data_IF_854039690785
#
_entry.id   IF_854039690785
#
_cell.length_a   1.000
_cell.length_b   1.000
_cell.length_c   1.000
_cell.angle_alpha   90.00
_cell.angle_beta   90.00
_cell.angle_gamma   90.00
#
_symmetry.space_group_name_H-M   'P 1'
#
loop_
_entity.id
_entity.type
_entity.pdbx_description
1 polymer ?
#
# COMPACT_ATOMS: atom_id res chain seq x y z
N UNK A 1 -7.96 -19.97 -44.30
CA UNK A 1 -6.34 -19.19 -44.22
C UNK A 1 -6.25 -19.35 -43.06
N UNK A 2 -4.68 -20.28 -42.57
CA UNK A 2 -4.20 -20.40 -41.20
C UNK A 2 -3.49 -18.38 -41.06
N UNK A 3 -3.73 -18.03 -40.39
CA UNK A 3 -3.60 -16.72 -39.62
C UNK A 3 -2.18 -16.93 -38.93
N UNK A 4 -1.29 -16.48 -39.52
CA UNK A 4 0.32 -16.36 -38.70
C UNK A 4 0.76 -15.62 -38.01
N UNK A 5 -0.13 -15.60 -36.26
CA UNK A 5 0.31 -14.59 -35.55
C UNK A 5 1.94 -14.75 -34.96
N UNK A 6 2.93 -13.65 -35.24
CA UNK A 6 4.33 -13.72 -34.49
C UNK A 6 4.36 -12.35 -33.71
N UNK A 7 4.97 -12.72 -32.94
CA UNK A 7 5.50 -11.78 -31.52
C UNK A 7 6.78 -11.70 -32.10
N UNK A 8 6.99 -10.06 -31.79
CA UNK A 8 8.29 -9.51 -31.94
C UNK A 8 8.86 -8.47 -31.18
N UNK A 9 9.52 -8.34 -30.59
CA UNK A 9 10.00 -7.83 -29.04
C UNK A 9 9.19 -6.69 -28.42
N UNK A 10 9.70 -7.05 -26.63
CA UNK A 10 9.02 -5.92 -25.74
C UNK A 10 10.01 -5.08 -25.51
N UNK A 11 9.97 -3.52 -25.93
CA UNK A 11 10.67 -2.28 -25.70
C UNK A 11 10.12 -1.52 -24.40
N UNK A 12 10.73 -1.20 -23.45
CA UNK A 12 10.31 -0.11 -22.53
C UNK A 12 10.78 1.22 -23.01
N UNK A 13 10.10 2.50 -23.01
CA UNK A 13 10.36 3.74 -23.14
C UNK A 13 10.66 4.58 -21.97
N UNK A 14 11.25 5.61 -21.59
CA UNK A 14 11.35 6.05 -20.23
C UNK A 14 9.75 6.70 -20.23
N UNK A 15 9.43 6.65 -18.55
CA UNK A 15 7.74 7.03 -18.94
C UNK A 15 6.54 6.42 -18.10
N UNK A 16 7.55 4.38 -18.39
CA UNK A 16 6.73 3.46 -18.19
C UNK A 16 5.39 2.82 -19.21
N UNK A 17 5.72 3.34 -20.13
CA UNK A 17 4.89 2.87 -21.26
C UNK A 17 5.58 1.73 -22.11
N UNK A 18 4.61 0.76 -21.84
CA UNK A 18 5.21 -0.97 -22.48
C UNK A 18 4.56 -0.76 -24.34
N UNK A 19 4.97 -0.91 -25.30
CA UNK A 19 4.33 -0.85 -26.48
C UNK A 19 5.24 -2.43 -26.56
N UNK A 20 4.07 -2.80 -27.02
CA UNK A 20 3.98 -4.61 -27.42
C UNK A 20 3.81 -4.77 -28.94
N UNK A 21 4.63 -4.82 -29.74
CA UNK A 21 4.41 -5.10 -31.81
C UNK A 21 3.96 -5.89 -31.86
N UNK A 22 2.49 -5.52 -32.42
CA UNK A 22 1.64 -6.97 -33.08
C UNK A 22 2.01 -6.64 -34.55
N UNK A 23 1.93 -7.79 -35.58
CA UNK A 23 2.33 -7.68 -36.68
C UNK A 23 1.16 -8.48 -37.13
N UNK A 24 -0.22 -8.19 -37.56
CA UNK A 24 -1.37 -9.05 -38.16
C UNK A 24 -0.99 -8.94 -39.68
N UNK A 25 -0.21 -10.01 -40.57
CA UNK A 25 -0.44 -9.69 -42.05
C UNK A 25 -1.51 -10.94 -42.38
N UNK A 26 -2.62 -10.42 -43.21
CA UNK A 26 -3.59 -11.10 -44.57
C UNK A 26 -3.55 -10.32 -45.65
N UNK A 27 -3.28 -11.83 -46.69
CA UNK A 27 -3.68 -10.98 -48.06
C UNK A 27 -5.04 -10.72 -48.02
N UNK A 28 -5.57 -9.29 -48.45
CA UNK A 28 -6.83 -8.63 -48.88
C UNK A 28 -7.09 -9.02 -50.01
N UNK A 29 -8.26 -9.25 -50.37
CA UNK A 29 -9.05 -9.68 -51.78
C UNK A 29 -9.91 -8.79 -51.56
N UNK A 30 -10.35 -7.85 -52.29
CA UNK A 30 -10.90 -6.42 -52.91
C UNK A 30 -12.36 -7.06 -53.00
N UNK A 31 -13.14 -6.38 -52.19
CA UNK A 31 -14.45 -6.12 -51.80
C UNK A 31 -14.90 -6.70 -50.87
N UNK A 32 -15.02 -6.21 -49.60
CA UNK A 32 -15.75 -6.02 -48.29
C UNK A 32 -15.58 -4.95 -47.67
N UNK A 33 -16.93 -3.87 -47.47
CA UNK A 33 -16.81 -3.28 -46.35
C UNK A 33 -16.70 -3.77 -44.76
N UNK A 34 -15.60 -3.15 -43.99
CA UNK A 34 -15.62 -3.96 -42.26
C UNK A 34 -16.63 -3.08 -42.29
N UNK A 35 -17.90 -3.74 -41.26
CA UNK A 35 -18.37 -3.30 -40.02
C UNK A 35 -17.56 -2.78 -39.45
N UNK A 36 -18.08 -1.43 -38.72
CA UNK A 36 -17.37 -0.65 -37.85
C UNK A 36 -17.23 -1.33 -36.29
N UNK A 37 -18.10 -2.42 -35.89
CA UNK A 37 -18.68 -2.62 -34.81
C UNK A 37 -17.54 -4.26 -34.30
N UNK A 38 -17.29 -3.94 -33.32
CA UNK A 38 -16.81 -5.44 -32.55
C UNK A 38 -15.65 -5.69 -33.04
N UNK A 39 -14.15 -5.10 -32.28
CA UNK A 39 -13.41 -6.12 -31.78
C UNK A 39 -13.59 -6.20 -30.29
N UNK A 40 -14.30 -7.51 -29.72
CA UNK A 40 -14.00 -7.90 -28.69
C UNK A 40 -13.08 -7.72 -27.62
N UNK A 41 -13.22 -6.75 -26.26
CA UNK A 41 -11.63 -7.04 -25.25
C UNK A 41 -11.60 -8.40 -25.02
N UNK A 42 -10.71 -8.81 -25.13
CA UNK A 42 -10.05 -10.40 -24.41
C UNK A 42 -9.46 -10.32 -22.81
N UNK A 43 -9.74 -9.31 -22.67
CA UNK A 43 -9.01 -8.78 -21.08
C UNK A 43 -9.59 -7.24 -20.33
N UNK A 44 -10.24 -6.65 -19.56
CA UNK A 44 -10.28 -5.32 -18.92
C UNK A 44 -9.46 -4.60 -18.80
N UNK A 45 -8.07 -4.53 -19.10
CA UNK A 45 -7.19 -3.92 -19.42
C UNK A 45 -6.67 -3.24 -20.43
N UNK A 46 -7.13 -3.75 -21.68
CA UNK A 46 -6.88 -3.76 -23.21
C UNK A 46 -7.74 -2.26 -23.94
N UNK A 47 -7.58 -1.58 -23.87
CA UNK A 47 -8.26 -0.33 -24.36
C UNK A 47 -7.80 -0.31 -26.15
N UNK A 48 -8.54 -0.73 -27.28
CA UNK A 48 -7.81 -0.32 -28.73
C UNK A 48 -9.01 0.61 -29.05
N UNK A 49 -7.75 1.92 -29.39
CA UNK A 49 -8.47 2.90 -29.78
C UNK A 49 -8.83 2.79 -31.54
N UNK A 50 -9.55 2.97 -31.98
CA UNK A 50 -9.71 3.00 -33.84
C UNK A 50 -8.95 4.29 -33.90
N UNK A 51 -8.06 3.72 -35.20
CA UNK A 51 -7.62 5.04 -35.93
C UNK A 51 -8.76 5.56 -37.51
N UNK A 52 -8.67 6.80 -37.46
CA UNK A 52 -9.58 7.40 -38.88
C UNK A 52 -9.59 6.72 -40.16
N UNK A 53 -10.73 7.00 -40.47
CA UNK A 53 -11.23 6.28 -41.69
C UNK A 53 -9.79 6.05 -42.74
N UNK A 54 -8.88 5.13 -43.10
CA UNK A 54 -8.36 5.12 -44.20
C UNK A 54 -9.37 4.44 -45.24
N UNK A 55 -9.30 6.00 -46.36
CA UNK A 55 -9.71 6.33 -47.69
C UNK A 55 -9.07 5.22 -48.19
N UNK A 56 -8.91 3.73 -48.92
CA UNK A 56 -8.43 3.11 -49.54
C UNK A 56 -8.38 2.93 -51.34
N UNK A 57 -7.05 3.36 -51.93
CA UNK A 57 -7.22 3.37 -53.35
C UNK A 57 -5.95 2.56 -54.13
N UNK A 58 -5.68 1.36 -53.36
CA UNK A 58 -4.78 0.77 -53.95
C UNK A 58 -4.07 -0.63 -53.31
N UNK A 59 -4.11 -1.93 -54.43
CA UNK A 59 -3.78 -3.39 -53.91
C UNK A 59 -2.66 -3.13 -53.63
N UNK A 60 -2.21 -3.66 -52.15
CA UNK A 60 -0.81 -3.49 -51.60
C UNK A 60 -1.15 -4.50 -50.36
N UNK A 61 -0.47 -5.32 -50.04
CA UNK A 61 0.01 -5.77 -47.99
C UNK A 61 -0.09 -4.17 -47.32
N UNK A 62 -0.84 -4.21 -46.57
CA UNK A 62 -0.71 -2.85 -45.57
C UNK A 62 -0.57 -3.10 -43.81
N UNK A 63 0.67 -3.32 -43.42
CA UNK A 63 0.63 -3.58 -42.08
C UNK A 63 -0.03 -2.30 -41.07
N UNK A 64 -0.99 -2.87 -40.85
CA UNK A 64 -1.66 -1.91 -39.25
C UNK A 64 -1.12 -2.05 -38.24
N UNK A 65 -0.14 -0.48 -37.49
CA UNK A 65 0.11 -0.69 -36.21
C UNK A 65 -1.20 -0.01 -35.26
N UNK A 66 -1.49 -1.09 -34.36
CA UNK A 66 -2.26 -0.63 -33.83
C UNK A 66 -1.47 -0.28 -32.02
N UNK A 67 -1.66 0.59 -31.76
CA UNK A 67 -0.82 0.86 -30.12
C UNK A 67 -1.38 -0.06 -29.66
N UNK A 68 -1.25 -0.59 -28.45
CA UNK A 68 -2.02 -1.74 -27.26
C UNK A 68 -1.74 -0.39 -26.28
N UNK A 69 -2.28 0.08 -25.72
CA UNK A 69 -2.15 1.44 -25.07
C UNK A 69 -2.35 0.48 -23.46
N UNK A 70 -1.37 0.17 -22.50
CA UNK A 70 -1.72 -0.42 -21.37
C UNK A 70 -2.56 0.43 -20.39
N UNK A 71 -3.91 0.43 -19.96
CA UNK A 71 -3.90 1.57 -18.83
C UNK A 71 -3.39 0.60 -17.54
N UNK A 72 -3.21 1.60 -16.97
CA UNK A 72 -3.00 0.55 -15.05
C UNK A 72 -3.81 -0.13 -14.90
N UNK A 73 -3.37 -1.38 -13.99
CA UNK A 73 -3.70 -2.17 -13.65
C UNK A 73 -5.38 -1.67 -12.65
N UNK A 74 -6.16 -2.42 -12.59
CA UNK A 74 -7.26 -2.47 -11.59
C UNK A 74 -6.63 -2.09 -9.63
N UNK A 75 -7.44 -1.09 -9.42
CA UNK A 75 -6.99 -0.20 -8.16
C UNK A 75 -7.01 -1.61 -7.24
N UNK A 76 -5.96 -1.83 -6.39
CA UNK A 76 -5.59 -2.99 -5.63
C UNK A 76 -6.35 -2.63 -4.26
N UNK A 77 -6.90 -4.10 -3.47
CA UNK A 77 -7.97 -3.75 -2.63
C UNK A 77 -7.13 -3.38 -1.02
N UNK A 78 -5.93 -3.48 -1.75
CA UNK A 78 -4.36 -3.84 -0.30
C UNK A 78 -3.61 -2.62 -0.17
N UNK A 79 -3.59 -1.83 -0.99
CA UNK A 79 -3.31 -0.33 -1.56
C UNK A 79 -3.71 0.73 -0.60
N UNK A 80 -2.85 0.98 0.43
CA UNK A 80 -3.75 2.28 1.10
C UNK A 80 -3.06 3.54 1.47
N UNK A 81 -2.59 4.56 1.83
CA UNK A 81 -2.18 5.52 2.21
C UNK A 81 -2.00 6.17 3.77
N UNK A 82 -0.93 6.34 4.69
CA UNK A 82 -0.71 7.02 5.86
C UNK A 82 -0.76 8.83 5.05
N UNK A 83 -2.27 9.46 5.86
CA UNK A 83 -2.39 10.37 6.47
C UNK A 83 -1.81 11.16 6.94
N UNK A 84 -1.05 12.21 6.58
CA UNK A 84 -0.44 13.02 7.65
C UNK A 84 -0.24 14.21 6.99
N UNK A 85 -0.91 15.36 8.38
CA UNK A 85 -1.30 16.49 7.75
C UNK A 85 -2.38 17.34 7.36
N UNK A 86 -3.16 16.68 6.72
CA UNK A 86 -4.27 17.17 5.73
C UNK A 86 -4.89 15.95 4.81
N UNK A 87 -6.11 16.57 4.62
CA UNK A 87 -6.96 15.34 4.41
C UNK A 87 -7.17 14.72 3.66
N UNK A 88 -7.83 13.59 3.77
CA UNK A 88 -7.10 12.01 3.51
C UNK A 88 -8.78 11.80 1.97
N UNK A 89 -9.92 12.63 2.12
CA UNK A 89 -10.69 12.11 1.62
C UNK A 89 -11.09 12.04 -0.22
N UNK A 90 -10.46 13.00 -0.66
CA UNK A 90 -9.91 13.71 -1.67
C UNK A 90 -8.55 12.58 -2.67
N UNK A 91 -7.90 11.98 -1.44
CA UNK A 91 -6.50 11.71 -1.45
C UNK A 91 -6.67 9.96 -1.79
N UNK A 92 -7.46 9.52 -1.62
CA UNK A 92 -7.83 8.23 -1.93
C UNK A 92 -8.53 7.81 -3.37
N UNK A 93 -9.45 8.99 -4.12
CA UNK A 93 -9.39 8.72 -5.30
C UNK A 93 -8.22 9.24 -5.89
N UNK A 94 -7.18 10.43 -5.41
CA UNK A 94 -6.02 10.92 -6.44
C UNK A 94 -5.15 9.94 -6.38
N UNK A 95 -5.44 8.85 -5.66
CA UNK A 95 -4.23 8.04 -5.40
C UNK A 95 -4.43 6.26 -5.56
N UNK A 96 -5.77 5.69 -6.01
CA UNK A 96 -6.64 5.14 -6.29
C UNK A 96 -6.38 4.21 -5.07
N UNK A 97 -6.24 4.34 -3.70
CA UNK A 97 -6.50 3.63 -2.69
C UNK A 97 -7.71 2.99 -2.27
N UNK A 98 -7.82 2.37 -1.77
CA UNK A 98 -9.01 1.56 -1.06
C UNK A 98 -9.22 1.84 0.54
N UNK A 99 -7.74 2.23 0.89
CA UNK A 99 -8.20 2.62 2.64
C UNK A 99 -7.54 3.75 3.05
N UNK A 100 -7.66 4.35 4.23
CA UNK A 100 -6.65 4.90 4.82
C UNK A 100 -6.48 5.17 6.26
N UNK A 101 -5.23 5.72 7.04
CA UNK A 101 -5.16 5.42 8.27
C UNK A 101 -4.32 6.91 8.34
N UNK A 102 -4.53 7.54 10.04
CA UNK A 102 -3.48 8.60 10.14
C UNK A 102 -3.18 8.73 11.68
N UNK A 103 -2.87 7.30 12.19
CA UNK A 103 -2.18 7.43 13.22
C UNK A 103 -3.28 7.40 14.22
N UNK A 104 -4.44 7.99 14.08
CA UNK A 104 -5.59 8.39 15.23
C UNK A 104 -6.21 7.42 15.50
N UNK A 105 -7.31 7.65 16.39
CA UNK A 105 -8.73 6.56 16.94
C UNK A 105 -9.65 7.56 15.84
N UNK A 106 -9.32 8.85 15.59
CA UNK A 106 -10.60 9.66 14.56
C UNK A 106 -10.15 9.53 13.11
N UNK A 107 -11.42 9.60 12.37
CA UNK A 107 -11.22 9.76 11.08
C UNK A 107 -10.60 11.67 11.11
N UNK A 108 -10.31 12.25 10.03
CA UNK A 108 -10.14 13.54 9.74
C UNK A 108 -11.60 13.94 9.51
N UNK A 109 -11.26 15.11 10.57
CA UNK A 109 -13.00 15.86 10.66
C UNK A 109 -13.18 16.55 9.28
N UNK A 110 -12.69 17.05 8.43
CA UNK A 110 -12.90 17.07 7.34
C UNK A 110 -13.79 16.03 6.19
N UNK A 111 -13.37 15.22 6.35
CA UNK A 111 -14.16 13.76 5.80
C UNK A 111 -15.80 13.52 6.32
N UNK A 112 -16.62 13.82 5.14
CA UNK A 112 -17.94 12.98 5.44
C UNK A 112 -17.75 11.71 6.23
N UNK A 113 -19.11 11.25 6.79
CA UNK A 113 -19.42 10.40 7.24
C UNK A 113 -19.15 8.95 6.04
N UNK A 114 -19.70 9.02 4.74
CA UNK A 114 -19.43 8.51 3.58
C UNK A 114 -17.63 7.45 3.59
N UNK A 115 -16.81 8.80 4.28
CA UNK A 115 -15.69 8.16 4.26
C UNK A 115 -15.13 6.95 5.14
N UNK A 116 -16.00 7.02 6.21
CA UNK A 116 -15.46 6.50 7.35
C UNK A 116 -16.11 4.78 6.86
N UNK A 117 -15.90 4.38 6.26
CA UNK A 117 -15.67 2.65 5.91
C UNK A 117 -14.05 2.81 5.32
N UNK A 118 -13.84 3.42 5.04
CA UNK A 118 -12.34 3.30 4.67
C UNK A 118 -11.28 3.68 5.30
N UNK A 119 -11.97 4.33 6.61
CA UNK A 119 -10.83 4.99 7.28
C UNK A 119 -10.70 3.97 8.67
N UNK A 120 -9.16 3.33 8.61
CA UNK A 120 -9.05 2.01 9.75
C UNK A 120 -8.35 2.91 10.85
N UNK A 121 -8.81 2.89 11.94
CA UNK A 121 -8.94 3.69 13.47
C UNK A 121 -7.52 3.02 13.74
N UNK A 122 -6.27 3.84 14.83
CA UNK A 122 -5.77 3.22 15.62
C UNK A 122 -5.76 3.55 16.69
N UNK A 123 -5.08 2.95 18.09
CA UNK A 123 -4.83 3.13 18.96
C UNK A 123 -3.09 3.68 18.89
N UNK A 124 -2.60 4.65 19.00
CA UNK A 124 -1.17 4.36 18.35
C UNK A 124 -0.39 4.47 19.77
N UNK A 125 -0.37 4.99 20.85
CA UNK A 125 0.26 4.97 22.21
C UNK A 125 -0.58 4.62 23.35
N UNK A 126 -0.10 4.56 24.43
CA UNK A 126 -1.11 4.51 26.11
C UNK A 126 -2.21 5.41 25.91
N UNK A 127 -1.36 6.83 25.78
CA UNK A 127 -2.09 8.24 26.42
C UNK A 127 -3.92 7.79 25.35
N UNK A 128 -3.39 7.22 24.17
CA UNK A 128 -4.93 7.45 23.24
C UNK A 128 -5.93 6.01 23.58
N UNK A 129 -5.57 5.23 25.03
CA UNK A 129 -6.21 4.29 25.41
C UNK A 129 -7.65 4.90 25.75
N UNK A 130 -7.71 6.20 26.21
CA UNK A 130 -8.72 7.01 26.98
C UNK A 130 -9.58 7.03 25.87
N UNK A 131 -9.49 6.89 24.51
CA UNK A 131 -10.26 6.87 23.50
C UNK A 131 -10.88 5.23 22.73
N UNK A 132 -10.51 4.36 23.59
CA UNK A 132 -10.93 2.95 22.98
C UNK A 132 -12.29 3.22 22.71
N UNK A 133 -13.18 3.37 23.38
CA UNK A 133 -14.30 3.00 23.45
C UNK A 133 -14.98 3.62 21.43
N UNK A 134 -14.31 5.26 21.42
CA UNK A 134 -14.50 5.55 20.27
C UNK A 134 -13.82 4.95 18.82
N UNK A 135 -12.51 4.21 19.24
CA UNK A 135 -11.98 4.00 18.28
C UNK A 135 -12.78 2.22 17.69
N UNK A 136 -13.12 1.39 18.94
CA UNK A 136 -13.82 0.77 18.56
C UNK A 136 -15.07 0.80 17.93
N UNK A 137 -15.68 2.14 18.23
CA UNK A 137 -16.88 2.41 17.70
C UNK A 137 -17.23 2.99 16.12
N UNK A 138 -15.64 3.48 15.57
CA UNK A 138 -14.81 3.54 14.46
C UNK A 138 -14.69 2.92 13.67
N UNK A 139 -14.08 1.64 14.32
CA UNK A 139 -13.61 0.69 13.63
C UNK A 139 -14.94 -0.45 13.17
N UNK A 140 -15.77 -0.57 13.38
CA UNK A 140 -17.23 -1.01 13.08
C UNK A 140 -17.58 -0.60 11.62
N UNK A 141 -17.26 0.69 11.27
CA UNK A 141 -17.48 1.25 10.01
C UNK A 141 -16.29 0.24 8.54
N UNK A 142 -14.83 0.61 8.99
CA UNK A 142 -14.15 -0.45 8.09
C UNK A 142 -13.91 -1.91 8.66
N UNK A 143 -14.71 -2.65 10.03
CA UNK A 143 -14.53 -4.05 10.45
C UNK A 143 -12.78 -3.74 10.99
N UNK A 144 -11.97 -3.04 11.71
CA UNK A 144 -10.74 -3.42 11.69
C UNK A 144 -10.58 -2.16 12.49
N UNK A 145 -9.11 -2.66 13.69
CA UNK A 145 -8.41 -1.58 14.43
C UNK A 145 -7.48 -2.30 14.85
N UNK A 146 -6.65 -0.94 13.95
CA UNK A 146 -4.79 -1.61 14.47
C UNK A 146 -4.34 -0.61 15.61
N UNK A 147 -3.61 -1.60 16.39
CA UNK A 147 -2.99 -1.92 17.60
C UNK A 147 -1.53 -0.54 17.67
N UNK A 148 -0.80 -0.57 18.43
CA UNK A 148 0.44 0.83 19.05
C UNK A 148 1.37 0.67 17.64
N UNK A 149 1.52 1.95 17.74
CA UNK A 149 2.56 2.57 16.45
C UNK A 149 3.95 2.29 16.86
N UNK A 150 4.80 1.90 16.55
CA UNK A 150 6.17 1.78 16.70
C UNK A 150 6.97 1.69 18.20
N UNK A 151 6.06 0.53 19.02
CA UNK A 151 6.05 0.56 20.65
C UNK A 151 7.52 0.48 21.49
N UNK A 152 8.22 -0.07 20.34
CA UNK A 152 9.82 -0.20 20.79
C UNK A 152 10.55 1.12 21.15
N UNK A 153 10.17 2.12 20.22
CA UNK A 153 10.64 3.69 19.89
C UNK A 153 11.27 3.97 21.53
N UNK A 154 11.98 4.05 22.44
CA UNK A 154 12.41 4.16 23.52
C UNK A 154 12.38 5.86 23.71
N UNK A 155 12.85 6.89 22.57
CA UNK A 155 12.83 8.37 22.69
C UNK A 155 11.58 9.08 22.41
N UNK A 156 10.23 7.72 21.91
CA UNK A 156 9.35 8.96 21.25
C UNK A 156 7.73 8.85 21.97
N UNK A 157 7.00 8.79 22.03
CA UNK A 157 5.40 8.84 23.26
C UNK A 157 5.16 7.49 23.47
N UNK A 158 5.48 6.81 21.95
CA UNK A 158 4.58 5.57 21.54
C UNK A 158 5.36 4.04 22.65
N UNK A 159 6.21 4.65 23.21
CA UNK A 159 7.25 3.65 24.13
C UNK A 159 6.29 2.69 24.79
N UNK A 160 6.76 1.33 24.79
CA UNK A 160 5.60 0.80 25.88
C UNK A 160 6.99 -1.16 26.41
N UNK A 161 7.06 -1.00 27.34
CA UNK A 161 7.36 -2.01 27.83
C UNK A 161 6.45 -3.46 27.01
N UNK A 162 7.42 -4.65 26.73
CA UNK A 162 6.19 -6.01 26.61
C UNK A 162 5.17 -6.50 27.28
N UNK A 163 5.96 -5.99 28.59
CA UNK A 163 4.31 -6.52 29.78
C UNK A 163 3.07 -4.92 29.72
N UNK A 164 3.37 -3.57 29.52
CA UNK A 164 2.70 -3.10 29.24
C UNK A 164 1.77 -3.33 28.01
N UNK A 165 2.59 -3.61 26.84
CA UNK A 165 1.76 -3.81 25.66
C UNK A 165 1.29 -4.91 26.15
N UNK A 166 0.89 -5.81 26.85
CA UNK A 166 0.40 -7.25 26.91
C UNK A 166 -0.43 -6.73 27.49
N UNK A 167 -0.62 -5.77 28.74
CA UNK A 167 -1.67 -5.61 29.95
C UNK A 167 -2.91 -4.70 28.92
N UNK A 168 -2.38 -3.78 28.33
CA UNK A 168 -3.13 -2.97 27.49
C UNK A 168 -3.75 -3.40 25.95
N UNK A 169 -2.92 -4.32 25.62
CA UNK A 169 -3.88 -5.14 24.51
C UNK A 169 -4.96 -6.40 25.04
N UNK A 170 -4.80 -6.64 26.20
CA UNK A 170 -5.86 -7.50 26.86
C UNK A 170 -7.14 -6.17 26.87
N UNK A 171 -7.17 -5.07 27.15
CA UNK A 171 -8.45 -3.99 27.22
C UNK A 171 -8.33 -3.73 26.14
N UNK A 172 -7.68 -4.21 24.59
CA UNK A 172 -8.35 -3.58 23.39
C UNK A 172 -9.15 -5.37 22.84
N UNK A 173 -8.36 -6.02 23.19
CA UNK A 173 -8.98 -7.66 23.07
C UNK A 173 -10.72 -7.36 23.87
N UNK A 174 -10.54 -6.59 24.94
CA UNK A 174 -12.25 -7.32 25.85
C UNK A 174 -12.81 -6.23 25.27
N UNK A 175 -12.77 -4.91 24.68
CA UNK A 175 -13.20 -3.73 24.01
C UNK A 175 -13.82 -4.05 22.74
N UNK A 176 -13.16 -4.96 22.49
CA UNK A 176 -13.77 -5.15 20.49
C UNK A 176 -14.68 -6.53 21.19
N UNK A 177 -14.67 -7.24 22.13
CA UNK A 177 -15.57 -8.44 22.45
C UNK A 177 -16.86 -8.30 22.35
N UNK A 178 -17.88 -9.37 21.47
CA UNK A 178 -18.95 -9.13 21.02
C UNK A 178 -19.34 -8.40 19.39
N UNK A 179 -18.26 -7.67 19.51
CA UNK A 179 -18.17 -7.05 17.64
C UNK A 179 -17.82 -8.04 16.32
N UNK A 180 -17.32 -7.31 15.42
CA UNK A 180 -17.56 -8.12 14.05
C UNK A 180 -15.88 -7.14 14.26
N UNK A 181 -15.12 -6.54 14.65
CA UNK A 181 -13.81 -5.90 14.44
C UNK A 181 -13.00 -6.99 14.68
N UNK A 182 -12.01 -6.38 13.34
CA UNK A 182 -10.47 -7.09 13.51
C UNK A 182 -9.16 -6.22 14.36
N UNK A 183 -8.63 -7.14 14.36
CA UNK A 183 -7.44 -6.52 14.99
C UNK A 183 -5.94 -6.57 14.46
N UNK A 184 -5.60 -5.81 14.14
CA UNK A 184 -3.92 -5.45 13.42
C UNK A 184 -3.33 -5.18 14.74
N UNK A 185 -2.34 -6.41 15.06
CA UNK A 185 -0.87 -6.10 16.20
C UNK A 185 -0.41 -5.07 16.27
N UNK A 186 0.28 -4.82 17.39
CA UNK A 186 1.06 -3.31 17.63
C UNK A 186 2.09 -3.81 16.08
N UNK A 187 2.57 -2.35 15.59
CA UNK A 187 3.54 -2.54 14.67
C UNK A 187 4.94 -1.96 14.87
N UNK A 188 5.89 -2.78 15.34
CA UNK A 188 7.56 -2.13 15.54
C UNK A 188 7.95 -1.67 14.57
N UNK A 189 8.81 -1.05 14.90
CA UNK A 189 9.48 -0.88 13.29
C UNK A 189 10.88 -2.01 12.95
N UNK A 190 11.74 -1.45 12.45
CA UNK A 190 12.36 -2.13 11.48
C UNK A 190 13.29 -2.94 11.86
N UNK A 191 14.43 -1.95 13.43
CA UNK A 191 15.46 -2.05 13.98
C UNK A 191 15.86 -3.16 14.60
N UNK A 192 17.03 -3.93 14.38
CA UNK A 192 17.06 -5.29 15.50
C UNK A 192 17.48 -4.86 16.74
N UNK A 193 16.87 -5.63 18.11
CA UNK A 193 16.95 -5.97 19.21
C UNK A 193 18.75 -5.17 19.32
N UNK A 194 18.74 -3.95 19.97
CA UNK A 194 20.12 -3.01 20.85
C UNK A 194 20.13 -2.10 20.03
N UNK A 195 19.64 -2.24 18.54
CA UNK A 195 19.93 -1.08 17.64
C UNK A 195 19.36 0.39 17.97
N UNK A 196 19.95 1.89 17.97
CA UNK A 196 19.84 2.76 18.50
C UNK A 196 18.99 2.67 19.60
N UNK A 197 19.70 2.32 21.01
CA UNK A 197 18.83 1.96 22.51
C UNK A 197 17.78 1.45 22.15
N UNK A 198 17.62 1.13 21.44
CA UNK A 198 15.74 -0.30 21.48
C UNK A 198 16.21 -1.45 21.89
N UNK A 199 16.12 -1.63 22.77
CA UNK A 199 16.31 -3.30 23.91
C UNK A 199 15.94 -4.27 23.07
N UNK A 200 14.87 -4.18 22.87
CA UNK A 200 13.73 -5.19 21.90
C UNK A 200 13.68 -5.18 20.59
N UNK A 201 13.73 -3.53 19.81
CA UNK A 201 13.45 -3.55 18.01
C UNK A 201 12.29 -4.22 17.68
N UNK A 202 12.65 -4.50 16.48
CA UNK A 202 11.48 -5.46 15.92
C UNK A 202 11.30 -6.55 16.92
N UNK A 203 11.52 -7.18 17.81
CA UNK A 203 11.12 -8.40 18.61
C UNK A 203 10.51 -7.86 19.51
N UNK A 204 10.30 -6.66 19.48
CA UNK A 204 9.25 -6.77 20.71
C UNK A 204 8.15 -6.93 20.79
N UNK A 205 7.22 -7.63 19.52
CA UNK A 205 6.14 -8.30 19.30
C UNK A 205 5.95 -9.30 19.81
N UNK A 206 7.03 -10.34 19.71
CA UNK A 206 7.26 -11.44 19.96
C UNK A 206 7.72 -11.61 22.04
N UNK A 207 8.23 -10.80 22.28
CA UNK A 207 8.05 -10.15 23.78
C UNK A 207 6.97 -10.07 24.56
N UNK A 208 6.25 -9.14 23.65
CA UNK A 208 4.75 -8.56 24.29
C UNK A 208 3.86 -10.07 24.23
N UNK A 209 3.80 -11.06 23.18
CA UNK A 209 3.15 -12.49 22.97
C UNK A 209 3.45 -12.90 23.86
N UNK A 210 4.87 -13.01 24.64
CA UNK A 210 5.41 -14.09 25.91
C UNK A 210 4.95 -13.31 27.14
N UNK A 211 4.64 -12.36 27.27
CA UNK A 211 3.92 -11.62 28.57
C UNK A 211 2.54 -12.08 28.57
N UNK A 212 2.22 -11.75 27.71
CA UNK A 212 0.47 -11.73 26.83
C UNK A 212 0.15 -12.98 27.55
N UNK A 213 0.65 -14.19 26.77
CA UNK A 213 0.62 -15.91 27.64
C UNK A 213 0.94 -16.03 28.76
N UNK A 214 2.08 -15.42 29.28
CA UNK A 214 2.30 -15.40 31.04
C UNK A 214 1.18 -15.05 31.65
N UNK A 215 0.81 -13.80 31.81
CA UNK A 215 0.09 -12.69 32.51
C UNK A 215 -1.58 -13.25 32.05
N UNK A 216 -1.88 -14.29 30.87
CA UNK A 216 -3.45 -14.11 30.46
C UNK A 216 -3.50 -15.95 30.37
N UNK A 217 -2.42 -16.70 30.04
CA UNK A 217 -2.79 -17.99 29.71
C UNK A 217 -2.64 -18.29 28.73
N UNK A 218 -3.36 -17.50 27.70
CA UNK A 218 -2.91 -17.63 26.22
C UNK A 218 -2.51 -17.10 25.34
N UNK A 219 -2.73 -16.92 24.22
CA UNK A 219 -1.79 -15.79 23.09
C UNK A 219 -2.72 -14.43 22.72
N UNK A 220 -2.24 -13.76 22.25
CA UNK A 220 -3.36 -12.49 21.69
C UNK A 220 -3.90 -12.77 20.53
N UNK A 221 -4.98 -12.67 20.71
CA UNK A 221 -5.67 -12.10 19.05
C UNK A 221 -5.20 -11.26 18.12
N UNK A 222 -4.00 -11.98 17.20
CA UNK A 222 -4.37 -10.86 15.77
C UNK A 222 -4.76 -11.87 14.69
N UNK A 223 -5.59 -10.84 14.36
CA UNK A 223 -6.42 -11.03 12.60
C UNK A 223 -5.70 -10.69 11.68
N UNK A 224 -4.84 -9.95 11.76
CA UNK A 224 -3.28 -9.21 10.91
C UNK A 224 -2.31 -8.56 12.03
N UNK A 225 -1.06 -8.85 11.30
CA UNK A 225 0.18 -8.38 11.86
C UNK A 225 0.98 -7.09 11.42
N UNK A 226 0.53 -6.13 12.03
CA UNK A 226 1.19 -4.93 11.70
C UNK A 226 2.95 -4.67 11.77
N UNK A 227 3.62 -4.44 10.93
CA UNK A 227 5.22 -3.69 10.47
C UNK A 227 4.79 -2.49 10.21
N UNK A 228 6.56 -1.68 10.25
CA UNK A 228 6.54 -0.82 9.99
C UNK A 228 8.23 -1.06 9.16
N UNK A 229 8.15 -0.64 7.93
CA UNK A 229 9.65 -0.77 7.15
C UNK A 229 10.00 -0.15 6.22
N UNK A 230 11.28 1.06 6.75
CA UNK A 230 11.61 1.86 5.50
C UNK A 230 12.84 1.36 5.28
N UNK A 231 13.17 1.00 3.73
CA UNK A 231 14.20 0.06 3.05
C UNK A 231 14.17 1.50 1.77
N UNK A 232 15.36 0.91 1.26
CA UNK A 232 16.13 1.68 0.33
C UNK A 232 16.25 0.49 -0.95
N UNK A 233 15.70 -0.75 -0.62
CA UNK A 233 15.51 -1.74 -1.85
C UNK A 233 14.49 -2.78 -1.94
N UNK A 234 14.02 -2.92 -2.89
CA UNK A 234 12.91 -4.21 -2.52
C UNK A 234 13.45 -5.62 -2.25
N UNK A 235 14.92 -6.15 -2.22
CA UNK A 235 15.62 -7.09 -1.18
C UNK A 235 15.78 -7.26 0.06
N UNK A 236 15.65 -5.75 0.65
CA UNK A 236 15.85 -5.72 1.95
C UNK A 236 14.32 -5.87 2.56
N UNK A 237 13.40 -5.01 1.69
CA UNK A 237 11.89 -5.21 2.21
C UNK A 237 11.10 -6.84 2.34
N UNK A 238 11.84 -7.47 1.48
CA UNK A 238 11.56 -8.75 0.83
C UNK A 238 12.41 -9.46 2.21
N UNK A 239 13.35 -9.31 2.34
CA UNK A 239 14.31 -10.13 3.94
C UNK A 239 13.39 -10.10 4.74
N UNK A 240 13.20 -8.72 5.14
CA UNK A 240 12.62 -8.30 6.81
C UNK A 240 11.55 -9.10 6.91
N UNK A 241 10.32 -9.16 5.26
CA UNK A 241 8.97 -9.51 5.58
C UNK A 241 8.70 -10.53 5.58
N UNK A 242 9.78 -11.63 5.37
CA UNK A 242 10.10 -13.24 4.63
C UNK A 242 10.30 -13.35 6.39
N UNK A 243 11.60 -12.85 6.71
CA UNK A 243 12.05 -12.99 8.17
C UNK A 243 10.66 -13.05 9.21
N UNK A 244 10.13 -11.91 9.33
CA UNK A 244 9.28 -11.73 10.29
C UNK A 244 8.09 -12.14 9.78
N UNK A 245 7.75 -13.11 8.57
CA UNK A 245 6.44 -13.73 8.59
C UNK A 245 7.01 -15.38 8.98
N UNK A 246 8.12 -15.91 8.98
CA UNK A 246 8.63 -17.07 9.61
C UNK A 246 8.41 -17.37 10.61
N UNK A 247 8.97 -16.43 11.28
CA UNK A 247 8.62 -16.32 12.91
C UNK A 247 7.57 -16.24 13.10
N UNK A 248 6.33 -15.42 12.90
CA UNK A 248 4.80 -15.74 12.48
C UNK A 248 4.60 -16.88 12.90
N UNK A 249 5.42 -17.62 11.48
CA UNK A 249 4.57 -19.01 11.33
C UNK A 249 5.28 -19.97 12.66
N UNK A 250 6.33 -20.21 12.54
CA UNK A 250 7.20 -20.34 14.32
C UNK A 250 6.63 -20.50 15.64
N UNK A 251 5.63 -18.92 15.42
CA UNK A 251 4.78 -19.14 16.85
C UNK A 251 3.22 -19.37 16.95
N UNK A 252 2.75 -19.60 15.57
CA UNK A 252 1.29 -20.16 15.23
C UNK A 252 0.26 -18.95 14.80
N UNK A 253 0.79 -18.22 13.49
CA UNK A 253 0.36 -17.02 13.70
C UNK A 253 -0.05 -17.07 12.03
N UNK A 254 -0.44 -17.73 11.57
CA UNK A 254 -0.79 -18.02 10.18
C UNK A 254 -1.80 -16.90 9.56
N UNK A 255 -1.89 -15.30 9.78
CA UNK A 255 -2.46 -14.42 9.14
C UNK A 255 -1.87 -13.49 8.57
N UNK A 256 -2.90 -12.58 7.91
CA UNK A 256 -1.97 -11.64 6.68
C UNK A 256 -1.50 -10.82 7.46
N UNK A 257 -0.39 -10.30 6.88
CA UNK A 257 0.11 -9.01 7.39
C UNK A 257 0.50 -7.43 6.60
N UNK A 258 0.20 -6.63 7.54
CA UNK A 258 -0.22 -4.93 7.40
C UNK A 258 0.92 -4.60 7.07
N UNK A 259 1.99 -3.97 6.17
CA UNK A 259 2.33 -2.88 6.32
C UNK A 259 2.04 -1.66 6.37
N UNK A 260 1.93 -1.03 7.69
CA UNK A 260 1.09 -0.20 8.47
C UNK A 260 2.19 1.30 7.88
N UNK A 261 3.29 1.33 7.22
CA UNK A 261 4.02 2.33 6.88
C UNK A 261 5.35 1.60 5.94
N UNK A 262 5.36 1.84 5.03
CA UNK A 262 7.12 1.89 4.47
C UNK A 262 6.99 3.19 3.16
N UNK A 263 8.42 2.99 3.37
CA UNK A 263 8.82 4.36 2.63
C UNK A 263 10.34 3.77 2.63
N UNK A 264 11.67 4.95 1.67
CA UNK A 264 12.49 4.92 1.25
C UNK A 264 13.03 5.79 1.82
N UNK A 265 14.55 6.24 1.90
CA UNK A 265 15.11 7.04 2.29
C UNK A 265 14.62 8.55 2.00
N UNK A 266 13.82 8.99 2.64
CA UNK A 266 13.52 10.36 2.07
C UNK A 266 14.42 11.02 2.90
N UNK A 267 15.13 11.63 3.77
CA UNK A 267 15.90 12.52 3.63
C UNK A 267 17.49 12.13 3.17
N UNK A 268 17.67 12.75 2.36
CA UNK A 268 18.95 12.91 1.62
C UNK A 268 18.49 12.10 0.15
N UNK A 269 17.52 11.37 0.33
CA UNK A 269 17.37 10.56 -0.96
C UNK A 269 16.90 11.24 -2.32
N UNK A 270 16.70 11.06 -3.58
CA UNK A 270 16.07 11.39 -4.50
C UNK A 270 14.58 10.75 -5.32
N UNK A 271 13.64 11.71 -5.58
CA UNK A 271 12.60 11.25 -6.16
C UNK A 271 12.72 10.50 -6.76
N UNK A 272 13.61 10.06 -8.26
CA UNK A 272 14.20 9.39 -8.92
C UNK A 272 14.25 7.64 -7.85
N UNK A 273 15.39 7.84 -6.92
CA UNK A 273 15.33 6.57 -6.37
C UNK A 273 14.09 5.96 -5.46
N UNK A 274 13.20 7.20 -5.17
CA UNK A 274 12.00 6.38 -4.17
C UNK A 274 11.30 5.92 -5.41
N UNK A 275 10.74 6.41 -6.43
CA UNK A 275 10.33 6.03 -7.58
C UNK A 275 10.70 4.45 -7.98
N UNK A 276 11.95 4.32 -8.24
CA UNK A 276 12.77 2.71 -8.57
C UNK A 276 12.49 2.00 -7.84
N UNK A 277 12.48 2.35 -6.40
CA UNK A 277 12.13 1.62 -4.75
C UNK A 277 10.22 1.11 -5.37
N UNK A 278 9.93 2.07 -5.39
CA UNK A 278 8.49 2.25 -5.52
C UNK A 278 8.02 1.11 -6.53
N UNK A 279 8.43 1.43 -7.97
CA UNK A 279 7.78 1.04 -8.89
C UNK A 279 8.16 -0.99 -8.73
N UNK A 280 9.36 -1.15 -7.91
CA UNK A 280 9.27 -2.82 -7.38
C UNK A 280 9.09 -3.47 -6.64
N UNK A 281 8.75 -1.96 -5.49
CA UNK A 281 8.10 -2.93 -3.61
C UNK A 281 6.54 -2.73 -3.85
N UNK A 282 5.73 -1.90 -4.86
CA UNK A 282 4.13 -2.17 -4.83
C UNK A 282 3.82 -2.99 -5.44
N UNK A 283 4.35 -3.56 -6.75
CA UNK A 283 3.58 -4.67 -7.28
C UNK A 283 4.07 -5.35 -6.52
N UNK A 284 5.05 -6.22 -5.72
CA UNK A 284 5.60 -7.60 -5.33
C UNK A 284 4.42 -7.20 -3.71
N UNK A 285 4.49 -6.17 -3.17
CA UNK A 285 2.91 -6.40 -1.54
C UNK A 285 1.52 -6.49 -2.60
N UNK A 286 1.74 -5.87 -3.67
CA UNK A 286 0.28 -6.23 -4.37
C UNK A 286 0.21 -8.27 -4.54
N UNK A 287 1.02 -8.89 -4.97
CA UNK A 287 1.42 -10.03 -5.49
C UNK A 287 1.43 -10.99 -4.35
N UNK A 288 2.18 -10.84 -3.52
CA UNK A 288 1.85 -11.40 -1.97
C UNK A 288 1.09 -12.20 -1.74
N UNK A 289 0.71 -13.44 -1.99
CA UNK A 289 -0.60 -13.68 -1.10
C UNK A 289 -0.69 -13.31 0.38
N UNK A 290 0.33 -13.58 1.36
CA UNK A 290 0.18 -13.41 2.39
C UNK A 290 0.06 -11.81 3.29
N UNK A 291 0.31 -10.81 2.34
CA UNK A 291 0.31 -9.48 2.47
C UNK A 291 -1.05 -9.14 2.32
N UNK A 292 -1.67 -8.47 3.47
CA UNK A 292 -3.11 -8.34 3.40
C UNK A 292 -3.53 -6.61 2.99
N UNK A 293 -2.84 -5.42 3.46
CA UNK A 293 -2.66 -4.39 3.25
C UNK A 293 -1.28 -3.88 3.63
N UNK A 294 -1.09 -2.73 2.99
CA UNK A 294 0.06 -1.48 2.99
C UNK A 294 -0.58 -0.24 2.59
N UNK A 295 0.24 0.78 3.48
CA UNK A 295 0.21 2.18 3.33
C UNK A 295 1.82 2.56 2.90
N UNK A 296 2.04 3.64 2.67
CA UNK A 296 3.10 4.43 1.65
C UNK A 296 3.33 5.07 3.08
N UNK A 297 4.79 5.80 3.29
CA UNK A 297 4.45 6.82 4.38
C UNK A 297 5.02 8.12 3.70
N UNK A 298 4.69 9.51 3.46
CA UNK A 298 3.40 9.53 3.28
C UNK A 298 2.31 10.01 2.56
N UNK A 299 1.20 10.32 2.59
CA UNK A 299 0.82 10.65 1.39
C UNK A 299 0.81 12.67 1.25
N UNK A 300 1.10 12.95 2.65
CA UNK A 300 1.33 14.30 2.17
C UNK A 300 2.54 14.41 3.69
N UNK A 301 3.11 15.62 3.51
CA UNK A 301 4.50 16.09 4.32
C UNK A 301 4.39 17.52 4.44
N UNK A 302 4.30 18.03 5.45
CA UNK A 302 4.53 19.39 5.47
C UNK A 302 5.80 20.06 5.22
N UNK A 303 6.37 20.64 4.56
CA UNK A 303 7.35 21.54 4.79
C UNK A 303 7.38 21.55 6.14
N UNK A 304 8.74 21.43 6.58
CA UNK A 304 9.42 21.43 8.21
C UNK A 304 8.46 21.22 9.58
N UNK A 305 8.48 19.62 8.85
CA UNK A 305 7.06 18.84 9.79
C UNK A 305 8.40 18.36 11.20
N UNK A 306 9.26 18.33 10.56
CA UNK A 306 10.16 17.74 11.83
C UNK A 306 11.04 18.82 12.38
N UNK A 307 11.04 18.96 13.88
CA UNK A 307 11.98 19.86 14.23
C UNK A 307 13.08 19.67 14.56
N UNK A 308 13.89 18.56 13.97
CA UNK A 308 15.23 18.38 13.40
C UNK A 308 15.76 18.84 12.31
N UNK A 309 15.00 19.55 11.36
CA UNK A 309 14.71 19.89 10.21
C UNK A 309 15.35 19.24 8.99
N UNK A 310 14.98 18.14 8.94
CA UNK A 310 15.26 17.44 7.68
C UNK A 310 14.16 17.47 6.99
N UNK A 311 14.33 17.74 5.71
CA UNK A 311 13.66 17.27 4.46
C UNK A 311 12.70 16.44 4.39
N UNK A 312 11.62 15.68 4.78
CA UNK A 312 10.71 15.14 4.04
C UNK A 312 10.02 14.65 2.59
N UNK A 313 9.97 16.17 2.58
CA UNK A 313 9.05 16.38 1.31
C UNK A 313 9.39 15.32 -0.05
N UNK A 314 10.45 15.11 -0.50
CA UNK A 314 10.40 13.90 -1.53
C UNK A 314 9.66 12.85 -1.49
N UNK A 315 9.23 12.71 -0.35
CA UNK A 315 8.34 11.26 0.03
C UNK A 315 7.19 11.55 -0.08
N UNK A 316 6.23 12.66 -0.34
CA UNK A 316 5.53 13.32 -0.25
C UNK A 316 4.56 12.89 -1.34
N UNK A 317 3.42 11.72 -1.11
CA UNK A 317 2.57 11.65 -2.77
C UNK A 317 2.06 12.64 -3.57
N UNK A 318 1.38 13.25 -2.50
CA UNK A 318 0.60 14.76 -2.89
C UNK A 318 1.16 15.81 -2.13
N UNK A 319 1.79 16.86 -2.67
CA UNK A 319 2.07 18.32 -2.76
C UNK A 319 0.98 18.75 -1.86
N UNK A 320 2.04 19.36 -0.65
CA UNK A 320 1.10 19.40 0.88
C UNK A 320 0.11 21.13 0.39
N UNK A 321 0.87 21.68 -0.56
CA UNK A 321 0.28 23.08 -0.76
C UNK A 321 -0.84 23.08 -1.74
N UNK A 322 -0.28 23.02 -2.06
CA UNK A 322 -1.36 22.46 -3.68
C UNK A 322 -2.70 21.60 -4.17
N UNK A 323 -1.73 20.65 -3.50
CA UNK A 323 -3.07 19.31 -3.28
C UNK A 323 -2.77 18.53 -4.59
N UNK A 324 -2.05 18.80 -5.46
CA UNK A 324 -1.34 18.26 -6.86
C UNK A 324 -0.65 16.52 -5.93
N UNK A 325 -1.29 15.31 -7.69
CA UNK A 325 -0.43 14.62 -7.00
C UNK A 325 1.10 14.56 -7.30
N UNK A 326 2.43 14.26 -6.83
CA UNK A 326 4.03 14.88 -6.94
C UNK A 326 4.13 13.47 -8.25
N UNK A 327 5.41 13.47 -8.46
CA UNK A 327 6.06 12.67 -9.50
C UNK A 327 5.70 11.12 -8.51
N UNK A 328 5.73 11.29 -7.82
CA UNK A 328 6.63 10.07 -6.63
C UNK A 328 5.21 9.52 -6.70
N UNK A 329 3.60 10.24 -6.40
CA UNK A 329 2.77 10.17 -6.40
C UNK A 329 1.84 9.55 -7.51
N UNK A 330 2.70 9.58 -8.57
CA UNK A 330 2.03 9.74 -9.82
C UNK A 330 2.73 7.88 -10.09
N UNK A 331 3.43 7.36 -9.41
CA UNK A 331 4.27 6.52 -9.82
C UNK A 331 3.57 5.58 -8.53
N UNK A 332 3.19 6.02 -7.78
CA UNK A 332 2.20 5.28 -6.70
C UNK A 332 0.92 4.95 -6.97
N UNK A 333 0.40 6.08 -8.04
CA UNK A 333 -0.98 6.09 -8.54
C UNK A 333 -1.10 4.71 -9.44
N UNK A 334 -0.05 4.53 -10.04
CA UNK A 334 0.38 3.55 -11.63
C UNK A 334 -0.02 2.05 -10.65
N UNK A 335 0.95 1.84 -9.31
CA UNK A 335 0.96 0.84 -8.99
C UNK A 335 -0.24 0.28 -7.81
#
# INVERSE_FOLDING_TARGET
MKKHVRLLAAGCLAGGMLLTLLILSAPVQAKSSFPSDRLEAVSPSIIVSAVNELQLTARGVYSVFLPIIFGPPAPSTKKGFMEFGSPACNDLTALRAAWYQNASPFPDPACGSEYHQYFVPRIYNKEMMIYLSQAVTNAQASGWLIGFGEPNLTEQNSYLTPTEGAQLWKQIEDAVAGTNVKLVSPAPNQWNPGQYGQQYGHQWTWYMVDEFQRLYGRKPRFDALGWHYYATSLADLQAFLTARRSEALARGYDVPFWLLEYGGSCVGGSVPQLQTFMAQATPWLNETPWIGRYTWFAARIMPSSDTAGHDYTPCSLIDYQTGNITALGQTYWWY
#
